data_IF_922761552216
#
_entry.id   IF_922761552216
#
_cell.length_a   1.000
_cell.length_b   1.000
_cell.length_c   1.000
_cell.angle_alpha   90.00
_cell.angle_beta   90.00
_cell.angle_gamma   90.00
#
_symmetry.space_group_name_H-M   'P 1'
#
loop_
_entity.id
_entity.type
_entity.pdbx_description
1 polymer ?
#
# COMPACT_ATOMS: atom_id res chain seq x y z
N UNK A 1 16.81 -14.49 9.36
CA UNK A 1 15.82 -14.59 10.37
C UNK A 1 14.84 -13.31 10.00
N UNK A 2 15.96 -12.29 10.27
CA UNK A 2 15.54 -10.89 10.32
C UNK A 2 14.00 -10.44 9.12
N UNK A 3 14.06 -10.86 8.13
CA UNK A 3 13.60 -10.38 6.76
C UNK A 3 11.84 -10.82 6.87
N UNK A 4 11.70 -11.75 7.40
CA UNK A 4 10.17 -12.59 7.76
C UNK A 4 9.61 -11.71 8.70
N UNK A 5 10.36 -11.46 9.85
CA UNK A 5 9.94 -10.42 11.21
C UNK A 5 9.58 -8.78 10.64
N UNK A 6 10.46 -8.17 9.85
CA UNK A 6 9.84 -7.05 9.26
C UNK A 6 9.01 -7.12 8.21
N UNK A 7 8.52 -8.14 7.19
CA UNK A 7 7.45 -8.81 6.32
C UNK A 7 5.66 -8.84 7.24
N UNK A 8 6.19 -9.52 8.57
CA UNK A 8 4.94 -9.58 9.58
C UNK A 8 4.46 -7.98 10.20
N UNK A 9 5.58 -7.93 10.38
CA UNK A 9 5.11 -6.35 10.45
C UNK A 9 4.74 -5.13 9.66
N UNK A 10 5.59 -5.38 8.53
CA UNK A 10 4.29 -4.30 7.89
C UNK A 10 3.35 -5.30 7.22
N UNK A 11 2.77 -6.84 7.13
CA UNK A 11 1.53 -6.70 6.89
C UNK A 11 0.42 -6.08 8.05
N UNK A 12 1.04 -6.18 9.36
CA UNK A 12 -0.14 -5.87 10.26
C UNK A 12 -0.38 -4.49 10.30
N UNK A 13 0.76 -3.71 10.09
CA UNK A 13 0.86 -1.67 10.04
C UNK A 13 -0.14 -2.07 8.68
N UNK A 14 -0.14 -2.54 7.67
CA UNK A 14 -1.02 -2.23 6.30
C UNK A 14 -2.61 -2.42 6.43
N UNK A 15 -2.67 -3.70 7.75
CA UNK A 15 -4.01 -3.97 8.25
C UNK A 15 -4.50 -2.82 9.59
N UNK A 16 -3.52 -2.32 10.28
CA UNK A 16 -4.06 -1.14 10.63
C UNK A 16 -4.72 -0.07 10.37
N UNK A 17 -3.61 0.14 9.15
CA UNK A 17 -4.04 1.63 8.14
C UNK A 17 -6.03 1.23 8.04
N UNK A 18 -6.01 -0.27 7.20
CA UNK A 18 -7.54 -0.10 6.85
C UNK A 18 -8.38 -0.03 7.91
N UNK A 19 -7.74 -0.42 9.06
CA UNK A 19 -9.08 0.02 10.59
C UNK A 19 -9.13 1.26 10.77
N UNK A 20 -7.61 1.71 11.08
CA UNK A 20 -7.49 3.52 11.21
C UNK A 20 -8.99 4.43 10.20
N UNK A 21 -8.32 3.95 8.45
CA UNK A 21 -9.12 4.61 8.07
C UNK A 21 -10.70 3.97 7.48
N UNK A 22 -11.36 3.09 8.95
CA UNK A 22 -12.76 3.00 9.19
C UNK A 22 -13.29 1.69 8.02
N UNK A 23 -12.05 1.52 8.10
CA UNK A 23 -12.52 -0.62 7.35
C UNK A 23 -13.54 -0.34 6.22
N UNK A 24 -13.55 0.42 5.13
CA UNK A 24 -14.35 0.38 3.52
C UNK A 24 -14.68 -0.47 3.51
N UNK A 25 -15.66 -1.04 2.71
CA UNK A 25 -16.71 -2.63 2.38
C UNK A 25 -16.33 -1.74 1.01
N UNK A 26 -15.56 -2.85 0.21
CA UNK A 26 -15.39 -3.52 -1.18
C UNK A 26 -16.04 -4.49 -1.48
N UNK A 27 -16.90 -4.41 -2.98
CA UNK A 27 -17.17 -5.70 -3.48
C UNK A 27 -16.19 -6.76 -3.65
N UNK A 28 -16.83 -7.76 -3.14
CA UNK A 28 -15.70 -8.90 -3.55
C UNK A 28 -14.89 -9.19 -4.70
N UNK A 29 -16.04 -8.79 -5.81
CA UNK A 29 -15.71 -9.48 -7.11
C UNK A 29 -15.25 -8.48 -8.44
N UNK A 30 -14.96 -6.94 -7.84
CA UNK A 30 -14.62 -5.59 -8.25
C UNK A 30 -13.20 -5.30 -8.35
N UNK A 31 -12.53 -5.30 -9.92
CA UNK A 31 -11.36 -4.34 -9.17
C UNK A 31 -11.29 -3.40 -8.63
N UNK A 32 -10.15 -3.24 -8.10
CA UNK A 32 -9.01 -2.04 -7.34
C UNK A 32 -8.44 -1.33 -7.89
N UNK A 33 -8.83 -0.19 -8.04
CA UNK A 33 -7.48 0.81 -8.65
C UNK A 33 -6.60 0.61 -7.10
N UNK A 34 -5.41 1.03 -7.38
CA UNK A 34 -4.67 1.05 -6.11
C UNK A 34 -3.52 1.77 -6.38
N UNK A 35 -3.98 3.21 -5.74
CA UNK A 35 -2.98 4.07 -6.39
C UNK A 35 -1.52 4.69 -5.42
N UNK A 36 -0.66 4.64 -5.45
CA UNK A 36 0.55 4.71 -4.53
C UNK A 36 1.05 5.62 -4.86
N UNK A 37 1.16 7.05 -3.85
CA UNK A 37 1.37 8.26 -3.91
C UNK A 37 2.90 8.12 -2.72
N UNK A 38 4.24 8.27 -2.80
CA UNK A 38 5.24 8.60 -2.58
C UNK A 38 5.66 9.81 -2.25
N UNK A 39 5.49 10.15 -1.00
CA UNK A 39 6.72 11.45 -0.54
C UNK A 39 7.41 10.95 -0.12
N UNK A 40 9.03 11.36 -0.95
CA UNK A 40 10.65 10.28 0.15
C UNK A 40 10.68 11.81 1.09
N UNK A 41 11.25 11.28 2.07
CA UNK A 41 12.11 12.13 3.11
C UNK A 41 12.69 12.66 2.88
N UNK A 42 13.80 12.28 1.14
CA UNK A 42 15.12 13.31 1.28
C UNK A 42 14.85 13.41 -0.24
N UNK A 43 15.86 14.25 -0.91
CA UNK A 43 15.99 14.42 -3.14
C UNK A 43 16.15 13.05 -3.06
N UNK A 44 16.66 12.30 -2.49
CA UNK A 44 17.03 11.04 -3.12
C UNK A 44 15.60 9.91 -2.58
N UNK A 45 15.00 9.97 -3.66
CA UNK A 45 13.91 8.71 -4.05
C UNK A 45 14.62 7.59 -4.02
N UNK A 46 14.25 6.73 -3.24
CA UNK A 46 14.68 5.32 -3.89
C UNK A 46 13.58 4.75 -5.42
N UNK A 47 14.04 3.65 -6.50
CA UNK A 47 14.14 3.66 -7.57
C UNK A 47 12.46 3.19 -7.29
N UNK A 48 11.76 3.61 -8.50
CA UNK A 48 10.12 3.29 -8.26
C UNK A 48 9.89 1.82 -7.67
N UNK A 49 10.68 0.97 -9.06
CA UNK A 49 10.60 -0.54 -8.28
C UNK A 49 10.81 -1.41 -7.18
N UNK A 50 12.09 -0.55 -6.47
CA UNK A 50 11.99 -0.62 -5.07
C UNK A 50 11.21 -0.46 -4.16
N UNK A 51 10.85 1.02 -4.20
CA UNK A 51 9.28 1.23 -3.66
C UNK A 51 8.02 0.79 -3.45
N UNK A 52 7.83 0.57 -4.55
CA UNK A 52 6.83 -1.11 -5.04
C UNK A 52 7.17 -2.19 -3.76
N UNK A 53 8.41 -3.07 -4.24
CA UNK A 53 8.46 -4.47 -4.08
C UNK A 53 8.42 -3.98 -2.24
N UNK A 54 9.25 -2.77 -1.46
CA UNK A 54 8.97 -2.70 -0.26
C UNK A 54 7.67 -2.50 0.59
N UNK A 55 6.66 -1.82 -0.37
CA UNK A 55 4.91 -2.21 -0.23
C UNK A 55 3.87 -3.28 -0.08
N UNK A 56 4.66 -4.38 -1.53
CA UNK A 56 4.22 -5.38 -1.53
C UNK A 56 3.75 -6.06 -0.17
N UNK A 57 4.47 -6.00 1.40
CA UNK A 57 4.04 -6.87 2.23
C UNK A 57 2.98 -5.90 2.84
N UNK A 58 2.83 -4.39 3.18
CA UNK A 58 2.05 -3.74 3.45
C UNK A 58 0.51 -3.87 2.13
N UNK A 59 0.62 -3.85 1.13
CA UNK A 59 -0.29 -4.21 0.59
C UNK A 59 -1.22 -5.69 0.53
N UNK A 60 -0.51 -6.85 1.37
CA UNK A 60 -1.19 -8.12 1.34
C UNK A 60 -1.62 -7.80 2.55
N UNK A 61 -1.42 -7.16 3.47
CA UNK A 61 -1.86 -6.50 4.89
C UNK A 61 -3.22 -5.74 4.89
N UNK A 62 -3.29 -4.75 3.85
CA UNK A 62 -4.44 -4.05 3.33
C UNK A 62 -5.56 -5.36 2.77
N UNK A 63 -5.39 -6.03 1.80
CA UNK A 63 -6.16 -7.17 1.38
C UNK A 63 -6.68 -7.52 1.93
N UNK A 64 -5.84 -8.42 3.00
CA UNK A 64 -6.27 -9.35 4.11
C UNK A 64 -7.40 -8.70 5.27
N UNK A 65 -7.09 -7.45 5.61
CA UNK A 65 -8.08 -6.35 6.55
C UNK A 65 -9.21 -6.16 5.89
N UNK A 66 -8.75 -5.81 4.77
CA UNK A 66 -10.16 -5.25 3.92
C UNK A 66 -11.39 -6.99 3.31
N UNK A 67 -10.88 -7.91 3.02
CA UNK A 67 -11.13 -9.25 2.66
C UNK A 67 -11.42 -9.63 1.68
N UNK A 68 -10.94 -8.85 0.78
CA UNK A 68 -10.65 -9.19 -0.64
C UNK A 68 -9.78 -9.50 -1.26
N UNK A 69 -9.90 -10.09 -2.40
CA UNK A 69 -8.61 -11.13 -3.30
C UNK A 69 -7.51 -9.81 -3.63
N UNK A 70 -6.73 -10.33 -3.17
CA UNK A 70 -5.55 -9.45 -4.43
C UNK A 70 -4.72 -9.89 -5.65
N UNK A 71 -6.17 -10.69 -6.57
CA UNK A 71 -5.79 -10.53 -7.55
C UNK A 71 -6.55 -9.22 -8.52
N UNK A 72 -7.72 -8.77 -7.30
CA UNK A 72 -8.44 -7.84 -8.13
C UNK A 72 -7.28 -5.97 -8.04
N UNK A 73 -6.18 -5.95 -7.01
CA UNK A 73 -5.98 -5.24 -6.78
C UNK A 73 -4.77 -4.74 -8.19
N UNK A 74 -5.13 -3.70 -8.75
CA UNK A 74 -5.27 -3.01 -10.08
C UNK A 74 -3.91 -1.95 -9.42
N UNK A 75 -2.18 -2.16 -9.11
CA UNK A 75 -1.23 -1.13 -8.78
C UNK A 75 -1.69 -0.58 -10.37
N UNK A 76 -1.62 0.69 -9.93
CA UNK A 76 -1.67 1.78 -10.76
C UNK A 76 -0.26 2.30 -11.15
N UNK A 77 0.28 3.51 -11.75
CA UNK A 77 1.57 4.38 -11.83
C UNK A 77 1.91 4.84 -10.63
N UNK A 78 3.06 4.33 -9.57
CA UNK A 78 2.87 5.06 -8.97
C UNK A 78 3.04 6.71 -9.04
N UNK A 79 2.97 7.65 -8.33
CA UNK A 79 3.04 9.08 -7.97
C UNK A 79 4.17 9.51 -7.09
N UNK A 80 5.23 9.78 -8.16
CA UNK A 80 6.67 10.43 -7.11
C UNK A 80 6.18 12.05 -6.66
N UNK A 81 5.20 12.22 -5.50
CA UNK A 81 4.70 13.43 -5.06
C UNK A 81 6.29 14.13 -4.33
N UNK A 82 6.12 15.43 -3.50
CA UNK A 82 7.11 16.14 -2.93
C UNK A 82 7.46 15.65 -1.60
N UNK A 83 8.92 16.06 -1.00
CA UNK A 83 8.96 15.08 -0.23
C UNK A 83 8.69 15.97 0.64
N UNK A 84 8.77 15.02 1.92
CA UNK A 84 7.66 15.25 3.01
C UNK A 84 8.83 15.29 3.94
N UNK A 85 8.75 16.01 5.18
CA UNK A 85 9.55 15.64 6.87
C UNK A 85 9.25 14.36 7.28
N UNK A 86 9.75 13.35 7.35
CA UNK A 86 9.82 12.07 7.91
C UNK A 86 9.70 10.95 6.58
N UNK A 87 9.40 11.56 5.42
CA UNK A 87 8.44 10.33 4.54
C UNK A 87 6.78 9.71 4.77
N UNK A 88 6.02 9.50 3.29
CA UNK A 88 5.09 9.17 4.35
C UNK A 88 4.59 8.16 2.54
N UNK A 89 3.76 7.18 2.34
CA UNK A 89 3.21 6.57 1.38
C UNK A 89 1.74 6.61 1.82
N UNK A 90 0.98 7.55 0.75
CA UNK A 90 -0.69 7.31 0.60
C UNK A 90 -0.77 6.29 -0.60
N UNK A 91 -1.52 5.53 0.30
CA UNK A 91 -2.69 4.23 -0.25
C UNK A 91 -3.69 4.76 -0.70
N UNK A 92 -4.43 5.17 -1.80
CA UNK A 92 -5.34 5.51 -2.68
C UNK A 92 -5.96 4.36 -3.19
N UNK A 93 -7.29 3.66 -2.56
CA UNK A 93 -7.92 2.44 -2.73
C UNK A 93 -9.27 2.94 -3.75
N UNK A 94 -9.66 2.72 -4.60
CA UNK A 94 -11.18 3.12 -5.72
C UNK A 94 -11.27 2.20 -5.91
N UNK A 95 -12.73 2.07 -6.64
CA UNK A 95 -13.72 0.74 -7.30
C UNK A 95 -13.17 1.21 -8.62
N UNK A 96 -12.13 0.08 -9.53
CA UNK A 96 -11.86 0.36 -10.87
C UNK A 96 -13.27 0.50 -11.40
N UNK A 97 -13.78 1.33 -12.15
CA UNK A 97 -14.89 1.11 -13.13
C UNK A 97 -14.77 0.37 -14.76
#
# INVERSE_FOLDING_TARGET
>A
MALHAAKKKARRIGGEAVIAAGRPRFPKDTPLAVTLTFHPKTRTAPDEDNAIASLKAYLDGIATALGVDDKLFRLQRPIMADPVKGGRVLVSIEIAQ
#
